data_IF_848516505813
#
_entry.id   IF_848516505813
#
_cell.length_a   1.000
_cell.length_b   1.000
_cell.length_c   1.000
_cell.angle_alpha   90.00
_cell.angle_beta   90.00
_cell.angle_gamma   90.00
#
_symmetry.space_group_name_H-M   'P 1'
#
loop_
_entity.id
_entity.type
_entity.pdbx_description
1 polymer ?
#
# COMPACT_ATOMS: atom_id res chain seq x y z
N UNK A 1 -59.63 -0.91 -39.64
CA UNK A 1 -59.55 -0.49 -38.40
C UNK A 1 -57.90 -0.83 -37.58
N UNK A 2 -57.43 0.55 -37.44
CA UNK A 2 -55.95 0.39 -36.78
C UNK A 2 -55.81 -0.60 -35.26
N UNK A 3 -54.07 -0.71 -35.07
CA UNK A 3 -54.24 -0.89 -33.82
C UNK A 3 -54.27 -2.59 -32.85
N UNK A 4 -53.31 -2.88 -32.56
CA UNK A 4 -52.19 -2.65 -31.91
C UNK A 4 -51.17 -3.58 -31.73
N UNK A 5 -49.66 -4.16 -32.06
CA UNK A 5 -49.08 -5.16 -31.88
C UNK A 5 -48.03 -4.63 -30.34
N UNK A 6 -48.77 -5.22 -29.02
CA UNK A 6 -47.31 -4.87 -28.29
C UNK A 6 -46.53 -5.90 -28.62
N UNK A 7 -45.35 -5.08 -28.56
CA UNK A 7 -44.13 -5.95 -28.20
C UNK A 7 -43.79 -5.34 -26.96
N UNK A 8 -43.58 -5.95 -26.26
CA UNK A 8 -43.05 -5.76 -24.67
C UNK A 8 -41.33 -5.99 -24.85
N UNK A 9 -40.61 -4.81 -24.59
CA UNK A 9 -39.58 -4.79 -24.48
C UNK A 9 -38.70 -5.19 -23.23
N UNK A 10 -38.47 -6.61 -22.91
CA UNK A 10 -37.98 -6.95 -22.31
C UNK A 10 -36.29 -6.07 -21.67
N UNK A 11 -36.32 -5.17 -20.91
CA UNK A 11 -34.99 -5.11 -20.68
C UNK A 11 -33.97 -5.60 -19.92
N UNK A 12 -33.29 -6.55 -20.46
CA UNK A 12 -32.08 -7.74 -19.86
C UNK A 12 -30.95 -7.02 -18.93
N UNK A 13 -31.81 -6.56 -17.41
CA UNK A 13 -30.36 -5.75 -16.80
C UNK A 13 -29.41 -6.95 -16.23
N UNK A 14 -28.26 -6.64 -17.41
CA UNK A 14 -27.16 -7.67 -16.96
C UNK A 14 -26.33 -7.08 -15.90
N UNK A 15 -26.79 -7.55 -14.86
CA UNK A 15 -25.73 -7.43 -13.72
C UNK A 15 -24.29 -7.67 -14.23
N UNK A 16 -24.11 -6.76 -14.47
CA UNK A 16 -22.22 -7.24 -14.50
C UNK A 16 -21.53 -7.32 -13.03
N UNK A 17 -21.05 -8.55 -12.45
CA UNK A 17 -20.44 -8.22 -11.28
C UNK A 17 -19.63 -7.58 -11.17
N UNK A 18 -19.87 -6.67 -10.16
CA UNK A 18 -18.37 -5.88 -10.06
C UNK A 18 -17.37 -6.43 -9.13
N UNK A 19 -16.40 -6.33 -9.78
CA UNK A 19 -15.59 -6.85 -9.63
C UNK A 19 -14.51 -6.02 -8.71
N UNK A 20 -14.74 -6.19 -7.52
CA UNK A 20 -13.92 -5.57 -6.59
C UNK A 20 -12.82 -6.20 -5.61
N UNK A 21 -11.60 -5.70 -5.30
CA UNK A 21 -10.48 -6.10 -5.13
C UNK A 21 -10.22 -5.72 -3.58
N UNK A 22 -10.58 -6.26 -2.72
CA UNK A 22 -9.60 -5.72 -1.41
C UNK A 22 -8.06 -5.40 -1.14
N UNK A 23 -7.38 -3.90 -0.72
CA UNK A 23 -6.25 -3.59 -0.91
C UNK A 23 -5.48 -2.92 0.01
N UNK A 24 -4.82 -3.20 0.73
CA UNK A 24 -4.08 -2.65 1.82
C UNK A 24 -3.46 -1.22 1.14
N UNK A 25 -3.80 0.22 2.01
CA UNK A 25 -3.32 1.09 1.47
C UNK A 25 -2.33 1.76 3.22
N UNK A 26 -1.21 2.05 2.90
CA UNK A 26 -0.65 3.03 3.55
C UNK A 26 -0.38 4.24 3.93
N UNK A 27 -0.41 5.11 4.60
CA UNK A 27 0.28 7.12 4.04
C UNK A 27 0.83 7.15 5.80
N UNK A 28 1.93 8.02 5.44
CA UNK A 28 2.77 9.26 6.15
C UNK A 28 2.08 10.35 6.43
N UNK A 29 1.24 10.46 7.23
CA UNK A 29 0.65 12.15 7.92
C UNK A 29 1.93 12.67 8.39
N UNK A 30 1.91 14.17 8.30
CA UNK A 30 2.99 14.94 9.04
C UNK A 30 2.77 15.22 10.78
N UNK A 31 2.06 14.82 10.74
CA UNK A 31 1.64 15.24 12.59
C UNK A 31 0.34 14.36 13.18
N UNK A 32 0.53 13.90 14.08
CA UNK A 32 -0.79 13.43 15.08
C UNK A 32 -1.67 14.23 14.95
N UNK A 33 -3.54 13.81 14.94
CA UNK A 33 -4.23 14.45 14.56
C UNK A 33 -4.32 14.82 16.23
N UNK A 34 -4.91 16.40 16.28
CA UNK A 34 -5.26 17.11 17.17
C UNK A 34 -7.02 17.04 17.50
N UNK A 35 -7.72 16.69 18.32
CA UNK A 35 -8.70 16.65 18.23
C UNK A 35 -9.38 14.96 17.82
N UNK A 36 -11.19 15.21 17.63
CA UNK A 36 -11.73 14.07 17.16
C UNK A 36 -11.27 13.64 15.64
N UNK A 37 -10.93 12.71 15.34
CA UNK A 37 -9.93 11.75 14.00
C UNK A 37 -10.80 11.09 13.29
N UNK A 38 -11.47 11.34 12.43
CA UNK A 38 -11.50 10.19 10.92
C UNK A 38 -10.70 9.92 10.27
N UNK A 39 -10.09 8.81 10.50
CA UNK A 39 -8.95 8.30 9.73
C UNK A 39 -9.45 8.34 8.12
N UNK A 40 -10.18 7.38 7.79
CA UNK A 40 -10.93 7.50 6.49
C UNK A 40 -11.18 8.33 5.43
N UNK A 41 -11.24 9.72 6.61
CA UNK A 41 -11.62 11.05 5.45
C UNK A 41 -10.23 11.84 5.29
N UNK A 42 -9.31 11.14 5.81
CA UNK A 42 -7.58 11.12 5.27
C UNK A 42 -7.24 10.86 3.88
N UNK A 43 -8.19 9.53 3.96
CA UNK A 43 -7.56 9.12 2.49
C UNK A 43 -8.42 9.38 1.79
N UNK A 44 -9.89 9.56 1.42
CA UNK A 44 -10.83 10.28 1.09
C UNK A 44 -10.48 11.84 -0.21
N UNK A 45 -9.79 12.32 1.13
CA UNK A 45 -9.40 13.47 0.66
C UNK A 45 -8.43 13.80 -0.02
N UNK A 46 -7.39 12.57 -0.02
CA UNK A 46 -6.28 12.81 -0.82
C UNK A 46 -6.68 12.56 -2.55
N UNK A 47 -8.10 11.73 -2.73
CA UNK A 47 -8.12 11.30 -3.91
C UNK A 47 -9.46 11.36 -4.16
N UNK A 48 -10.22 12.58 -3.42
CA UNK A 48 -11.98 12.77 -3.63
C UNK A 48 -12.23 12.61 -5.04
N UNK A 49 -11.88 13.14 -5.91
CA UNK A 49 -12.36 12.13 -7.27
C UNK A 49 -12.87 10.86 -7.79
N UNK A 50 -11.82 9.77 -7.09
CA UNK A 50 -11.89 8.42 -6.98
C UNK A 50 -12.74 8.00 -6.43
N UNK A 51 -13.25 8.44 -4.96
CA UNK A 51 -13.98 7.97 -4.01
C UNK A 51 -15.53 8.53 -4.58
N UNK A 52 -15.54 9.34 -5.36
CA UNK A 52 -16.80 10.02 -5.96
C UNK A 52 -17.46 9.22 -7.20
N UNK A 53 -16.09 8.75 -8.16
CA UNK A 53 -16.71 8.24 -9.03
C UNK A 53 -16.02 6.55 -8.68
N UNK A 54 -16.72 6.54 -7.36
CA UNK A 54 -16.63 4.67 -6.57
C UNK A 54 -15.92 3.91 -7.28
N UNK A 55 -14.32 4.35 -7.98
CA UNK A 55 -13.45 3.63 -8.06
C UNK A 55 -12.75 3.04 -6.95
N UNK A 56 -12.64 3.57 -5.71
CA UNK A 56 -12.80 3.22 -4.15
C UNK A 56 -14.10 3.19 -3.42
N UNK A 57 -13.94 2.71 -2.61
CA UNK A 57 -15.01 2.19 -1.85
C UNK A 57 -14.64 1.55 -0.75
N UNK A 58 -15.75 1.64 0.40
CA UNK A 58 -15.24 0.59 1.28
C UNK A 58 -13.97 0.87 2.75
N UNK A 59 -13.38 2.00 3.27
CA UNK A 59 -12.69 2.05 3.79
C UNK A 59 -12.69 1.65 5.29
N UNK A 60 -12.01 0.86 6.03
CA UNK A 60 -12.15 0.45 7.27
C UNK A 60 -10.14 0.77 7.19
N UNK A 61 -9.48 1.78 9.14
CA UNK A 61 -9.01 1.81 9.50
C UNK A 61 -8.69 0.35 10.35
N UNK A 62 -7.48 0.13 9.83
CA UNK A 62 -6.42 -1.28 10.55
C UNK A 62 -5.91 -0.53 11.78
N UNK A 63 -4.65 0.08 11.91
CA UNK A 63 -3.77 0.70 12.64
C UNK A 63 -2.72 1.60 12.43
N UNK A 64 -2.38 2.25 13.37
CA UNK A 64 -1.32 3.27 13.53
C UNK A 64 -0.28 3.03 14.53
N UNK A 65 1.05 3.68 13.55
CA UNK A 65 1.89 2.95 13.93
C UNK A 65 3.30 4.44 14.08
N UNK A 66 3.30 4.81 15.19
CA UNK A 66 4.15 5.98 15.22
C UNK A 66 5.73 5.33 15.36
N UNK A 67 6.65 6.20 13.93
CA UNK A 67 7.85 5.99 14.25
C UNK A 67 8.67 7.03 15.39
N UNK A 68 9.93 6.67 14.98
CA UNK A 68 10.55 7.21 16.06
C UNK A 68 10.82 9.05 15.11
N UNK A 69 10.62 9.05 13.95
CA UNK A 69 10.27 10.14 13.06
C UNK A 69 8.65 10.62 13.31
N UNK A 70 8.85 12.20 13.43
CA UNK A 70 7.57 12.70 13.74
C UNK A 70 6.09 12.59 12.97
N UNK A 71 6.52 11.74 11.68
CA UNK A 71 5.59 11.30 11.24
C UNK A 71 4.76 10.33 11.81
N UNK A 72 2.98 10.07 11.71
CA UNK A 72 2.39 8.95 11.65
C UNK A 72 2.43 8.08 10.76
N UNK A 73 2.42 6.58 10.65
CA UNK A 73 2.33 6.04 9.47
C UNK A 73 0.68 5.24 10.34
N UNK A 74 -0.27 5.33 9.01
CA UNK A 74 -1.75 5.03 9.35
C UNK A 74 -2.31 3.80 7.89
N UNK A 75 -2.66 2.40 8.64
CA UNK A 75 -2.80 1.22 7.91
C UNK A 75 -4.38 1.36 7.48
N UNK A 76 -5.06 1.16 6.24
CA UNK A 76 -6.26 1.05 6.27
C UNK A 76 -6.60 -0.39 4.84
N UNK A 77 -7.22 -0.89 5.08
CA UNK A 77 -7.71 -1.51 3.75
C UNK A 77 -9.29 -1.14 3.03
N UNK A 78 -8.98 -0.85 1.38
CA UNK A 78 -9.98 0.33 0.62
C UNK A 78 -10.60 -1.48 -0.11
N UNK A 79 -11.75 -0.83 -0.93
CA UNK A 79 -11.99 -1.65 -2.17
C UNK A 79 -11.94 -1.03 -3.12
N UNK A 80 -11.36 -1.42 -4.29
CA UNK A 80 -11.08 -0.98 -5.55
C UNK A 80 -11.85 -1.91 -6.27
N UNK A 81 -12.99 -0.86 -7.45
CA UNK A 81 -13.71 -1.40 -8.41
C UNK A 81 -12.59 -1.81 -9.77
N UNK A 82 -12.66 -2.99 -9.77
CA UNK A 82 -11.92 -2.89 -10.99
C UNK A 82 -12.53 -2.89 -12.46
N UNK A 83 -13.65 -2.99 -12.05
CA UNK A 83 -14.46 -3.00 -13.68
C UNK A 83 -14.40 -1.48 -13.89
N UNK A 84 -14.06 -0.96 -13.27
CA UNK A 84 -14.43 0.51 -13.64
C UNK A 84 -12.66 1.37 -13.94
N UNK A 85 -11.62 0.38 -14.06
CA UNK A 85 -10.69 0.84 -14.96
C UNK A 85 -10.96 0.59 -16.53
N UNK A 86 -9.49 1.46 -16.75
CA UNK A 86 -9.60 1.70 -18.50
C UNK A 86 -9.75 -0.07 -18.85
N UNK A 87 -10.17 -0.96 -19.91
CA UNK A 87 -10.31 -2.06 -20.11
C UNK A 87 -8.87 -2.85 -20.23
N UNK A 88 -8.00 -1.73 -20.80
CA UNK A 88 -6.24 -2.81 -20.80
C UNK A 88 -5.78 -3.22 -18.89
N UNK A 89 -6.07 -2.08 -18.31
CA UNK A 89 -5.52 -2.47 -17.07
C UNK A 89 -6.36 -3.24 -15.64
N UNK A 90 -7.67 -3.86 -16.39
CA UNK A 90 -8.72 -4.93 -15.60
C UNK A 90 -7.88 -5.90 -15.20
N UNK A 91 -7.27 -6.20 -15.99
CA UNK A 91 -6.38 -7.52 -15.89
C UNK A 91 -4.71 -7.61 -15.17
N UNK A 92 -4.73 -6.53 -14.73
CA UNK A 92 -3.13 -5.90 -14.52
C UNK A 92 -2.64 -7.36 -13.47
N UNK A 93 -1.28 -7.69 -13.81
CA UNK A 93 -0.57 -8.13 -12.24
C UNK A 93 -0.37 -7.68 -11.34
N UNK A 94 -0.71 -8.36 -10.52
CA UNK A 94 -0.33 -7.42 -8.83
C UNK A 94 0.28 -6.71 -8.48
N UNK A 95 1.88 -6.65 -9.04
CA UNK A 95 2.26 -5.65 -9.00
C UNK A 95 2.10 -4.28 -9.70
N UNK A 96 1.33 -4.70 -10.74
CA UNK A 96 1.29 -3.56 -11.98
C UNK A 96 -0.34 -2.95 -11.61
N UNK A 97 -1.37 -3.39 -10.69
CA UNK A 97 -2.44 -3.41 -10.00
C UNK A 97 -2.07 -2.03 -8.99
N UNK A 98 -1.34 -2.81 -8.01
CA UNK A 98 -0.88 -1.89 -6.86
C UNK A 98 -0.37 -0.61 -7.27
N UNK A 99 0.90 -0.75 -7.84
CA UNK A 99 1.27 0.73 -8.97
C UNK A 99 -0.03 1.28 -9.12
N UNK A 100 -0.68 1.05 -9.85
CA UNK A 100 -1.83 1.73 -10.29
C UNK A 100 -2.89 2.45 -9.48
N UNK A 101 -3.47 1.29 -8.13
CA UNK A 101 -3.88 2.01 -7.63
C UNK A 101 -3.05 3.71 -6.43
N UNK A 102 -1.88 2.96 -6.88
CA UNK A 102 -1.07 4.22 -5.77
C UNK A 102 -1.14 5.38 -6.77
N UNK A 103 -0.45 5.07 -8.17
CA UNK A 103 -1.22 6.47 -8.82
C UNK A 103 -1.96 7.19 -8.94
N UNK A 104 -3.30 6.21 -8.49
CA UNK A 104 -5.06 6.77 -8.53
C UNK A 104 -4.84 7.55 -7.08
N UNK A 105 -4.42 7.50 -5.94
CA UNK A 105 -4.29 7.70 -4.75
C UNK A 105 -3.91 9.17 -4.74
N UNK A 106 -2.48 9.40 -5.14
CA UNK A 106 -1.34 10.45 -5.19
C UNK A 106 -1.35 11.16 -6.27
N UNK A 107 -2.17 10.86 -7.06
CA UNK A 107 -2.42 11.48 -8.86
C UNK A 107 -2.23 13.12 -8.83
N UNK A 108 -2.48 13.90 -7.50
CA UNK A 108 -2.02 15.76 -7.45
C UNK A 108 -1.18 15.61 -6.37
N UNK A 109 -0.89 14.38 -5.86
CA UNK A 109 0.14 15.09 -4.68
C UNK A 109 2.03 14.97 -5.09
N UNK A 110 2.67 15.80 -5.04
CA UNK A 110 4.20 15.51 -4.91
C UNK A 110 4.79 15.12 -4.29
N UNK A 111 4.22 14.68 -2.61
CA UNK A 111 4.43 14.08 -1.50
C UNK A 111 4.90 12.80 -1.48
N UNK A 112 3.90 12.39 -2.07
CA UNK A 112 3.69 10.45 -2.66
C UNK A 112 3.77 10.24 -0.96
N UNK A 113 2.22 10.47 -0.14
CA UNK A 113 2.48 10.07 0.96
C UNK A 113 1.70 9.02 1.38
N UNK A 114 1.52 7.64 0.20
CA UNK A 114 0.71 6.59 0.17
C UNK A 114 1.32 5.75 -0.48
N UNK A 115 1.54 4.25 -0.02
CA UNK A 115 1.97 3.38 -0.92
C UNK A 115 0.41 2.26 -0.54
N UNK A 116 0.81 1.05 -1.83
CA UNK A 116 -0.34 -0.03 -1.41
C UNK A 116 0.05 -1.26 -1.89
N UNK A 117 -0.33 -2.29 -1.23
CA UNK A 117 -0.07 -3.60 -1.75
C UNK A 117 0.25 -4.47 -0.16
N UNK A 118 -0.54 -5.35 0.06
CA UNK A 118 -0.32 -6.12 1.04
C UNK A 118 0.19 -7.60 0.31
N UNK A 119 1.50 -8.32 0.36
CA UNK A 119 1.36 -10.16 -0.22
C UNK A 119 1.20 -10.61 1.91
N UNK A 120 0.11 -11.15 1.53
CA UNK A 120 -0.25 -12.19 2.92
C UNK A 120 0.94 -12.12 4.23
N UNK A 121 0.64 -11.09 5.39
CA UNK A 121 1.61 -10.91 6.29
C UNK A 121 1.99 -12.58 6.98
N UNK A 122 3.28 -12.37 7.07
CA UNK A 122 3.79 -13.90 8.03
C UNK A 122 3.40 -13.30 9.39
N UNK A 123 2.74 -13.75 10.08
CA UNK A 123 2.18 -13.30 11.36
C UNK A 123 3.06 -12.61 11.89
N UNK A 124 3.08 -11.60 12.55
CA UNK A 124 3.63 -10.35 12.93
C UNK A 124 4.70 -10.35 13.73
N UNK A 125 5.00 -11.33 14.48
CA UNK A 125 6.34 -12.02 14.94
C UNK A 125 7.17 -12.95 14.34
N UNK A 126 7.19 -13.42 13.72
CA UNK A 126 8.36 -14.28 12.62
C UNK A 126 8.93 -13.92 11.74
N UNK A 127 8.64 -12.48 11.12
CA UNK A 127 9.13 -11.64 10.15
C UNK A 127 10.29 -10.55 10.39
N UNK A 128 10.34 -10.15 11.58
CA UNK A 128 11.09 -9.45 11.52
C UNK A 128 13.15 -9.70 11.79
N UNK A 129 12.82 -11.20 11.59
CA UNK A 129 14.46 -11.39 11.66
C UNK A 129 15.27 -11.82 10.18
N UNK A 130 13.89 -11.70 9.11
CA UNK A 130 14.55 -12.47 7.72
C UNK A 130 13.80 -11.63 6.36
N UNK A 131 12.94 -9.98 6.70
CA UNK A 131 12.48 -9.46 5.65
C UNK A 131 13.82 -9.19 4.84
N UNK A 132 13.74 -9.65 3.62
CA UNK A 132 15.05 -9.89 2.40
C UNK A 132 14.84 -9.04 1.35
N UNK A 133 13.15 -9.83 0.96
CA UNK A 133 13.23 -9.02 -0.53
C UNK A 133 12.06 -7.92 -0.58
N UNK A 134 12.13 -6.63 -0.70
CA UNK A 134 11.30 -6.10 -1.01
C UNK A 134 11.08 -5.79 -2.73
N UNK A 135 9.44 -5.82 -2.81
CA UNK A 135 9.29 -5.23 -4.56
C UNK A 135 9.17 -4.07 -4.74
N UNK A 136 9.76 -3.13 -5.32
CA UNK A 136 9.66 -1.84 -5.93
C UNK A 136 9.07 -2.18 -7.36
N UNK A 137 7.99 -1.67 -7.84
CA UNK A 137 7.21 -1.09 -9.12
C UNK A 137 7.31 -0.10 -9.85
N UNK A 138 7.61 0.40 -10.87
CA UNK A 138 7.43 1.59 -11.56
C UNK A 138 7.96 1.30 -13.08
N UNK A 139 8.28 2.78 -13.78
CA UNK A 139 8.87 2.89 -14.50
C UNK A 139 9.78 1.99 -15.05
N UNK A 140 10.05 1.34 -16.28
CA UNK A 140 11.62 0.37 -17.03
C UNK A 140 12.70 1.52 -17.13
N UNK A 141 13.06 2.03 -15.81
CA UNK A 141 14.17 2.99 -16.28
C UNK A 141 15.64 1.74 -16.01
N UNK A 142 16.47 1.28 -16.85
CA UNK A 142 18.03 1.44 -17.03
C UNK A 142 18.89 1.75 -15.87
N UNK A 143 18.66 2.96 -15.75
CA UNK A 143 19.50 3.62 -14.41
C UNK A 143 19.02 3.43 -13.24
N UNK A 144 17.29 3.02 -12.66
CA UNK A 144 16.70 3.09 -11.28
C UNK A 144 18.35 1.72 -10.44
N UNK A 145 18.08 0.90 -10.83
CA UNK A 145 19.11 -0.54 -9.96
C UNK A 145 20.49 0.29 -9.80
N UNK A 146 21.49 0.59 -10.32
CA UNK A 146 22.52 1.65 -10.33
C UNK A 146 22.45 2.66 -9.31
N UNK A 147 20.82 3.67 -9.22
CA UNK A 147 20.91 4.50 -8.02
C UNK A 147 20.40 4.49 -6.74
N UNK A 148 19.77 3.10 -6.74
CA UNK A 148 18.89 2.56 -5.30
C UNK A 148 20.32 1.74 -4.67
N UNK A 149 21.77 1.09 -5.73
CA UNK A 149 22.84 0.82 -4.98
C UNK A 149 23.99 1.66 -4.67
N UNK A 150 24.01 2.70 -5.55
CA UNK A 150 24.58 3.54 -4.93
C UNK A 150 24.55 4.83 -3.79
N UNK A 151 23.21 4.04 -3.48
CA UNK A 151 22.40 5.82 -2.53
C UNK A 151 22.53 5.25 -0.95
N UNK A 152 22.69 5.43 -0.24
CA UNK A 152 22.52 5.30 0.95
C UNK A 152 20.72 6.32 2.16
N UNK A 153 20.29 4.89 2.32
CA UNK A 153 19.01 5.31 2.61
C UNK A 153 18.83 5.58 4.31
N UNK A 154 20.01 5.94 4.98
CA UNK A 154 19.83 5.86 5.96
C UNK A 154 19.08 6.67 7.13
N UNK A 155 18.07 7.12 6.98
CA UNK A 155 16.55 7.50 7.88
C UNK A 155 15.72 6.62 7.49
N UNK A 156 16.05 5.37 6.90
CA UNK A 156 14.97 4.24 6.50
C UNK A 156 15.22 2.78 7.34
N UNK A 157 15.98 3.15 7.73
CA UNK A 157 16.99 1.68 8.28
C UNK A 157 16.76 0.33 6.82
N UNK A 158 16.93 0.96 5.73
CA UNK A 158 17.09 -0.02 4.75
C UNK A 158 18.77 0.43 3.83
N UNK A 159 19.34 -1.15 3.34
CA UNK A 159 20.58 -1.23 2.39
C UNK A 159 19.96 -2.11 2.00
N UNK A 160 20.19 -1.63 0.34
CA UNK A 160 19.94 -2.55 -0.71
C UNK A 160 20.96 -3.03 -0.73
N UNK A 161 21.25 -4.24 -0.74
CA UNK A 161 21.91 -5.40 -1.38
C UNK A 161 22.23 -5.83 -3.01
N UNK A 162 20.85 -5.98 -3.91
CA UNK A 162 21.21 -5.93 -4.67
C UNK A 162 19.66 -5.95 -5.48
N UNK A 163 19.78 -5.24 -6.74
CA UNK A 163 18.26 -4.89 -7.23
C UNK A 163 18.13 -5.84 -8.60
N UNK A 164 17.55 -6.24 -9.39
CA UNK A 164 17.28 -6.54 -10.18
C UNK A 164 15.62 -6.64 -10.48
N UNK A 165 15.36 -6.37 -12.28
CA UNK A 165 13.95 -6.69 -12.73
C UNK A 165 13.67 -8.51 -12.91
N UNK A 166 12.78 -8.49 -12.36
CA UNK A 166 12.07 -10.03 -12.16
C UNK A 166 10.42 -9.83 -13.00
N UNK A 167 9.99 -9.21 -13.48
CA UNK A 167 8.89 -9.18 -14.32
C UNK A 167 8.66 -7.53 -15.23
N UNK A 168 8.04 -7.22 -16.30
CA UNK A 168 8.01 -6.62 -16.94
C UNK A 168 6.61 -6.71 -17.70
N UNK A 169 5.74 -5.80 -17.35
CA UNK A 169 4.30 -5.17 -17.91
C UNK A 169 4.33 -5.81 -19.66
N UNK A 170 3.74 -6.20 -20.30
CA UNK A 170 3.74 -6.54 -21.70
C UNK A 170 3.15 -5.10 -22.43
N UNK A 171 2.46 -4.36 -21.79
CA UNK A 171 1.72 -3.03 -22.36
C UNK A 171 2.40 -2.04 -21.17
N UNK A 172 2.00 -1.01 -21.80
CA UNK A 172 2.40 0.38 -20.92
C UNK A 172 0.96 0.62 -20.14
N UNK A 173 1.16 1.06 -18.72
CA UNK A 173 0.26 1.31 -18.05
C UNK A 173 0.25 3.38 -17.75
N UNK A 174 -0.92 3.57 -17.98
CA UNK A 174 -0.60 4.96 -18.03
C UNK A 174 0.60 5.88 -18.68
N UNK A 175 1.05 5.54 -20.23
CA UNK A 175 1.79 5.49 -20.67
C UNK A 175 3.00 4.77 -20.73
N UNK A 176 3.58 4.22 -19.42
CA UNK A 176 4.79 4.01 -18.83
C UNK A 176 5.12 2.36 -18.77
N UNK A 177 5.79 2.22 -19.93
CA UNK A 177 6.66 0.31 -19.58
C UNK A 177 6.99 0.63 -18.15
N UNK A 178 6.20 -0.65 -17.06
CA UNK A 178 6.48 -1.32 -16.20
C UNK A 178 7.65 -2.18 -16.35
N UNK A 179 7.90 -2.09 -14.80
CA UNK A 179 9.10 -3.01 -14.75
C UNK A 179 9.01 -3.36 -13.02
N UNK A 180 9.13 -4.80 -12.48
CA UNK A 180 8.93 -5.58 -10.97
C UNK A 180 10.25 -5.56 -10.77
N UNK A 181 10.89 -4.35 -9.72
CA UNK A 181 12.18 -4.70 -9.52
C UNK A 181 11.72 -5.38 -7.76
N UNK A 182 12.92 -6.64 -7.74
CA UNK A 182 13.06 -7.40 -6.77
C UNK A 182 14.30 -6.68 -6.10
N UNK A 183 14.37 -5.77 -4.59
CA UNK A 183 15.23 -5.91 -4.06
C UNK A 183 15.67 -6.02 -2.75
N UNK A 184 16.88 -6.90 -2.14
CA UNK A 184 17.65 -7.81 -1.38
C UNK A 184 17.93 -6.61 -0.60
N UNK A 185 17.63 -6.28 0.49
CA UNK A 185 17.63 -5.30 1.92
C UNK A 185 18.19 -6.03 3.19
N UNK A 186 19.09 -5.58 3.64
CA UNK A 186 18.96 -5.99 4.80
C UNK A 186 19.37 -4.29 5.81
N UNK A 187 18.60 -5.02 6.79
CA UNK A 187 19.05 -4.01 8.03
C UNK A 187 19.77 -3.18 8.38
N UNK A 188 20.03 -2.10 8.27
CA UNK A 188 21.35 -1.29 8.62
C UNK A 188 21.37 -1.70 10.28
N UNK A 189 22.69 -1.90 10.67
CA UNK A 189 23.14 -1.92 11.70
C UNK A 189 23.71 -0.86 12.55
N UNK A 190 23.80 0.16 11.82
CA UNK A 190 24.13 1.46 12.58
C UNK A 190 22.22 1.98 13.10
N UNK A 191 21.12 1.61 12.27
CA UNK A 191 20.01 1.98 12.78
C UNK A 191 19.34 1.20 13.77
N UNK A 192 18.90 2.22 14.43
CA UNK A 192 17.51 2.02 15.98
C UNK A 192 16.64 2.41 15.08
N UNK A 193 16.25 2.57 14.09
CA UNK A 193 14.79 2.94 13.69
C UNK A 193 14.11 1.34 13.20
N UNK A 194 12.84 1.19 13.18
CA UNK A 194 12.45 -0.22 12.75
C UNK A 194 12.60 0.49 10.34
N UNK A 195 12.33 -0.74 9.64
CA UNK A 195 12.25 -0.47 8.91
C UNK A 195 11.23 0.29 7.97
N UNK A 196 11.21 1.28 7.61
CA UNK A 196 10.19 2.11 7.15
C UNK A 196 10.24 2.49 5.88
N UNK A 197 9.77 1.87 5.40
CA UNK A 197 9.51 1.16 3.39
C UNK A 197 8.87 2.44 3.18
N UNK A 198 7.71 3.46 3.72
CA UNK A 198 7.29 4.89 2.51
C UNK A 198 7.91 5.57 2.92
N UNK A 199 9.06 5.86 3.64
CA UNK A 199 10.06 6.55 3.61
C UNK A 199 11.19 6.51 2.65
N UNK A 200 11.29 5.26 2.74
CA UNK A 200 12.22 4.81 1.51
C UNK A 200 11.43 5.05 -0.07
N UNK A 201 10.25 4.91 -0.16
CA UNK A 201 9.56 5.04 -1.01
C UNK A 201 9.33 6.66 -1.84
N UNK A 202 9.02 7.75 -0.31
CA UNK A 202 9.54 8.82 -0.49
C UNK A 202 10.73 9.57 -1.14
N UNK A 203 11.53 8.72 -0.77
CA UNK A 203 13.54 9.31 -1.19
C UNK A 203 13.16 8.61 -2.53
N UNK A 204 12.87 7.33 -3.30
CA UNK A 204 13.15 6.95 -4.42
C UNK A 204 11.86 8.21 -5.22
N UNK A 205 10.70 8.52 -4.90
CA UNK A 205 10.02 9.31 -5.80
C UNK A 205 10.22 10.95 -5.78
N UNK A 206 11.40 10.96 -5.04
CA UNK A 206 11.64 12.56 -4.77
C UNK A 206 12.11 13.23 -5.69
N UNK A 207 11.43 13.79 -6.61
CA UNK A 207 10.99 14.57 -8.04
C UNK A 207 10.55 14.07 -8.87
N UNK A 208 10.41 12.69 -8.83
CA UNK A 208 9.47 11.54 -9.66
C UNK A 208 8.04 11.91 -9.83
N UNK A 209 7.45 12.39 -9.02
CA UNK A 209 5.85 12.32 -9.21
C UNK A 209 5.55 11.05 -9.16
N UNK A 210 5.18 10.51 -7.78
CA UNK A 210 4.69 8.92 -7.64
C UNK A 210 5.08 8.10 -8.49
N UNK A 211 5.83 7.80 -9.46
CA UNK A 211 6.15 6.66 -9.74
C UNK A 211 6.49 5.51 -9.49
N UNK A 212 7.17 5.50 -8.31
CA UNK A 212 7.10 3.80 -7.79
C UNK A 212 6.32 3.65 -6.21
N UNK A 213 6.29 2.62 -6.95
CA UNK A 213 5.33 1.60 -5.62
C UNK A 213 6.24 0.78 -4.85
N UNK A 214 5.66 0.10 -3.69
CA UNK A 214 6.62 -0.83 -3.30
C UNK A 214 5.66 -1.83 -2.02
N UNK A 215 6.27 -3.15 -1.89
CA UNK A 215 5.54 -3.81 -0.98
C UNK A 215 6.36 -5.13 -0.97
N UNK A 216 6.40 -5.70 0.52
CA UNK A 216 7.39 -6.73 1.48
C UNK A 216 6.34 -7.68 0.70
N UNK A 217 6.90 -9.02 0.89
CA UNK A 217 6.54 -10.18 0.25
C UNK A 217 7.65 -11.60 0.57
N UNK A 218 7.22 -12.55 1.47
CA UNK A 218 8.15 -13.79 1.88
C UNK A 218 7.77 -14.43 0.86
N UNK A 219 9.09 -14.36 -0.15
CA UNK A 219 10.00 -15.47 -1.21
C UNK A 219 9.16 -15.55 -2.18
N UNK A 220 10.02 -16.42 -3.39
CA UNK A 220 10.06 -16.36 -4.68
C UNK A 220 8.22 -15.74 -5.26
N UNK A 221 8.09 -14.72 -6.24
CA UNK A 221 7.04 -15.03 -7.35
C UNK A 221 6.68 -15.47 -8.06
N UNK A 222 6.81 -16.97 -7.76
CA UNK A 222 6.08 -17.93 -8.84
C UNK A 222 4.14 -16.98 -9.21
N UNK A 223 4.30 -16.73 -9.99
CA UNK A 223 2.83 -15.98 -10.59
C UNK A 223 1.63 -17.28 -10.41
N UNK A 224 1.01 -17.07 -9.08
CA UNK A 224 -0.14 -17.83 -8.89
C UNK A 224 -1.45 -17.07 -9.27
N UNK A 225 -2.13 -17.36 -9.95
CA UNK A 225 -3.29 -16.73 -10.50
C UNK A 225 -4.51 -16.49 -8.77
N UNK A 226 -4.63 -15.55 -9.39
CA UNK A 226 -6.07 -15.02 -8.12
C UNK A 226 -7.23 -16.10 -7.96
N UNK A 227 -6.80 -17.29 -8.82
CA UNK A 227 -8.40 -18.21 -8.89
C UNK A 227 -8.45 -19.55 -8.21
N UNK A 228 -7.10 -19.77 -7.51
CA UNK A 228 -7.03 -20.95 -5.90
C UNK A 228 -7.32 -20.04 -5.21
N UNK A 229 -8.44 -20.05 -4.75
CA UNK A 229 -9.30 -20.51 -3.33
C UNK A 229 -9.25 -21.77 -2.81
N UNK A 230 -8.21 -21.97 -2.34
CA UNK A 230 -8.08 -23.51 -1.28
C UNK A 230 -8.47 -23.26 -0.40
N UNK A 231 -9.89 -23.41 0.40
CA UNK A 231 -10.48 -23.80 1.31
C UNK A 231 -9.53 -23.95 2.48
N UNK A 232 -8.66 -23.52 3.15
CA UNK A 232 -7.78 -23.97 4.17
C UNK A 232 -9.00 -23.39 5.54
N UNK A 233 -9.97 -24.36 6.19
CA UNK A 233 -10.27 -24.71 7.15
C UNK A 233 -9.63 -25.25 8.32
N UNK A 234 -9.03 -24.45 9.47
CA UNK A 234 -8.54 -24.57 10.28
C UNK A 234 -9.37 -24.18 11.49
N UNK A 235 -10.03 -25.23 11.67
CA UNK A 235 -10.67 -24.94 13.52
C UNK A 235 -9.67 -24.78 14.00
N UNK A 236 -9.43 -23.82 15.11
CA UNK A 236 -8.94 -23.93 16.31
C UNK A 236 -9.46 -23.04 17.33
N UNK A 237 -10.30 -24.04 17.68
CA UNK A 237 -10.84 -23.35 19.32
C UNK A 237 -9.92 -24.10 20.21
N UNK A 238 -9.43 -23.34 20.88
CA UNK A 238 -8.71 -23.31 22.76
C UNK A 238 -8.82 -21.73 22.79
N UNK A 239 -9.50 -21.32 23.69
CA UNK A 239 -9.81 -20.11 24.49
C UNK A 239 -9.25 -20.32 26.30
N UNK A 240 -7.93 -19.35 26.43
CA UNK A 240 -7.28 -19.74 27.77
C UNK A 240 -7.75 -18.39 28.14
N UNK A 241 -8.43 -17.84 29.04
CA UNK A 241 -7.84 -16.62 29.92
C UNK A 241 -7.01 -16.02 30.59
N UNK A 242 -5.74 -15.49 30.01
CA UNK A 242 -4.95 -14.97 31.01
C UNK A 242 -5.12 -13.38 31.10
N UNK A 243 -5.47 -13.44 32.24
CA UNK A 243 -5.67 -11.51 32.90
C UNK A 243 -4.54 -11.25 33.37
N UNK A 244 -3.93 -10.35 32.18
CA UNK A 244 -2.74 -9.81 32.63
C UNK A 244 -2.76 -8.05 33.22
N UNK A 245 -2.84 -7.84 34.11
CA UNK A 245 -2.09 -6.50 35.03
C UNK A 245 -1.79 -5.59 34.10
N UNK A 246 -2.79 -4.23 33.29
CA UNK A 246 -1.77 -3.51 33.26
C UNK A 246 -1.44 -1.97 34.35
N UNK A 247 -0.24 -2.64 34.99
CA UNK A 247 0.65 -1.83 36.01
C UNK A 247 1.67 -1.49 35.47
N UNK A 248 1.33 0.44 35.45
CA UNK A 248 2.38 1.46 35.78
C UNK A 248 3.53 2.01 34.70
N UNK A 249 2.83 1.86 33.57
CA UNK A 249 4.37 2.69 32.66
C UNK A 249 4.48 4.55 32.94
N UNK A 250 5.03 5.07 33.94
CA UNK A 250 4.31 6.48 34.31
C UNK A 250 5.37 7.53 33.36
N UNK A 251 4.07 8.20 32.68
CA UNK A 251 4.52 9.13 31.35
C UNK A 251 4.22 10.49 33.00
N UNK A 252 5.47 10.90 33.72
CA UNK A 252 5.92 11.85 34.10
C UNK A 252 6.99 12.37 33.48
N UNK A 253 6.21 13.63 32.91
CA UNK A 253 6.79 15.14 32.70
C UNK A 253 8.35 14.74 31.73
N UNK A 254 7.68 15.12 30.29
CA UNK A 254 8.42 15.63 29.09
C UNK A 254 7.83 16.99 29.20
N UNK A 255 8.42 18.27 29.43
CA UNK A 255 8.49 19.48 29.46
C UNK A 255 8.06 20.07 28.15
N UNK A 256 6.74 20.57 28.18
CA UNK A 256 6.48 20.93 26.46
C UNK A 256 6.93 22.19 26.05
N UNK A 257 7.80 22.94 27.27
CA UNK A 257 8.46 23.87 27.00
C UNK A 257 9.67 24.32 26.20
N UNK A 258 10.34 22.88 26.44
CA UNK A 258 11.51 22.49 25.80
C UNK A 258 11.84 22.10 24.37
N UNK A 259 10.18 22.17 23.93
CA UNK A 259 10.28 21.43 22.60
C UNK A 259 10.05 22.33 21.81
N UNK A 260 9.44 23.67 22.25
CA UNK A 260 9.07 25.20 21.90
C UNK A 260 10.37 25.72 21.03
N UNK A 261 11.45 25.81 21.80
CA UNK A 261 12.51 26.05 21.91
C UNK A 261 13.63 26.10 20.62
N UNK A 262 13.43 24.50 20.29
CA UNK A 262 14.47 23.96 19.18
C UNK A 262 13.72 24.46 17.67
N UNK A 263 12.90 25.02 17.82
CA UNK A 263 12.63 25.42 16.52
C UNK A 263 12.90 26.83 15.88
#
# INVERSE_FOLDING_TARGET
MQSLSLFGLAILVVYGSSRTLETEVRILVPNSPRGPFKPCTVLENLSLKQWTDRIFSGCAFERMTFHKDPRLEMQFQIDVAVNLFPSEYQNLSFPYFVWYVNRLLNKNDSSCPTATGKRRQARYYEAMSNYKEFFLVGPNNGTLCSMLLKQKFKKTGMNIESCNIVDRNAKPVDGYMLANYRLNVSKSEKNEYPLNYLLFLRMVNKNQGCMYNGFWSKHDITMVNPSDDDDDDDDAEDADDDDLMLSDIGLKDLNLEELIRSL
#
